data_IF_044741109494
#
_entry.id   IF_044741109494
#
_cell.length_a   1.000
_cell.length_b   1.000
_cell.length_c   1.000
_cell.angle_alpha   90.00
_cell.angle_beta   90.00
_cell.angle_gamma   90.00
#
_symmetry.space_group_name_H-M   'P 1'
#
loop_
_entity.id
_entity.type
_entity.pdbx_description
1 polymer ?
#
# COMPACT_ATOMS: atom_id res chain seq x y z
N UNK A 1 10.83 2.14 1.82
CA UNK A 1 11.27 2.05 3.18
C UNK A 1 9.97 0.31 2.73
N UNK A 2 10.50 -1.06 2.59
CA UNK A 2 9.72 -1.95 2.22
C UNK A 2 10.29 -2.99 2.19
N UNK A 3 10.31 -4.24 2.54
CA UNK A 3 11.06 -5.48 2.16
C UNK A 3 9.75 -6.84 2.27
N UNK A 4 10.12 -7.32 1.17
CA UNK A 4 8.85 -9.00 0.89
C UNK A 4 9.90 -10.34 1.26
N UNK A 5 8.74 -10.77 1.57
CA UNK A 5 9.25 -12.21 2.22
C UNK A 5 9.62 -12.84 0.78
N UNK A 6 10.38 -14.03 0.73
CA UNK A 6 11.60 -14.48 -0.17
C UNK A 6 10.42 -15.02 -1.72
N UNK A 7 9.11 -15.69 -0.95
CA UNK A 7 7.96 -15.90 -1.56
C UNK A 7 7.23 -15.10 -1.88
N UNK A 8 7.07 -13.38 -1.49
CA UNK A 8 6.47 -13.08 -2.24
C UNK A 8 4.72 -12.84 -1.13
N UNK A 9 4.79 -13.42 -0.17
CA UNK A 9 3.45 -13.39 0.59
C UNK A 9 3.20 -12.86 1.63
N UNK A 10 4.18 -12.16 1.97
CA UNK A 10 4.12 -11.26 3.17
C UNK A 10 5.03 -9.98 2.88
N UNK A 11 4.73 -8.95 2.93
CA UNK A 11 4.96 -7.10 2.65
C UNK A 11 5.09 -6.51 4.28
N UNK A 12 6.21 -5.90 4.29
CA UNK A 12 6.30 -5.18 5.22
C UNK A 12 7.09 -3.59 4.92
N UNK A 13 6.15 -3.21 5.46
CA UNK A 13 6.59 -1.53 4.94
C UNK A 13 6.69 -0.43 6.03
N UNK A 14 7.04 0.52 6.28
CA UNK A 14 7.37 0.93 7.73
C UNK A 14 5.84 2.59 7.40
N UNK A 15 6.16 2.94 6.08
CA UNK A 15 4.79 4.49 5.60
C UNK A 15 3.76 3.39 5.88
N UNK A 16 2.44 4.23 6.44
CA UNK A 16 1.02 3.69 5.93
C UNK A 16 -0.04 3.94 5.01
N UNK A 17 -0.04 2.72 4.63
CA UNK A 17 -0.72 2.84 3.48
C UNK A 17 -1.73 2.85 3.32
N UNK A 18 -2.52 1.87 4.75
CA UNK A 18 -4.13 2.06 5.38
C UNK A 18 -4.68 3.57 5.42
N UNK A 19 -3.86 4.73 5.44
CA UNK A 19 -3.94 6.13 5.78
C UNK A 19 -4.23 6.64 4.27
N UNK A 20 -5.63 6.38 3.58
CA UNK A 20 -5.96 7.36 2.66
C UNK A 20 -7.28 7.47 2.80
N UNK A 21 -7.58 9.09 2.18
CA UNK A 21 -8.82 9.68 2.93
C UNK A 21 -8.87 10.83 1.72
N UNK A 22 -10.16 11.35 1.54
CA UNK A 22 -10.22 12.61 0.65
C UNK A 22 -9.59 13.93 0.34
N UNK A 23 -9.17 14.05 1.94
CA UNK A 23 -8.66 15.08 2.10
C UNK A 23 -7.60 15.32 2.94
N UNK A 24 -7.03 13.79 2.67
CA UNK A 24 -5.36 13.58 3.21
C UNK A 24 -4.38 14.12 2.36
N UNK A 25 -2.79 14.41 2.34
CA UNK A 25 -2.16 14.43 1.55
C UNK A 25 -1.86 15.84 0.60
N UNK A 26 -3.13 16.92 1.01
CA UNK A 26 -3.23 18.06 -0.04
C UNK A 26 -2.02 18.45 -0.96
N UNK A 27 -1.21 18.66 0.11
CA UNK A 27 0.63 19.59 -0.03
C UNK A 27 1.48 18.60 -0.53
N UNK A 28 0.64 17.05 -1.02
CA UNK A 28 1.86 16.29 -1.64
C UNK A 28 1.54 16.01 -2.85
N UNK A 29 2.45 16.25 -4.06
CA UNK A 29 1.95 16.15 -4.85
C UNK A 29 1.60 14.00 -5.58
N UNK A 30 1.17 13.72 -6.61
CA UNK A 30 1.25 12.55 -6.83
C UNK A 30 0.08 11.48 -6.70
N UNK A 31 -0.15 10.39 -7.03
CA UNK A 31 -1.13 9.94 -6.42
C UNK A 31 -0.54 8.47 -5.30
N UNK A 32 -1.35 8.70 -4.16
CA UNK A 32 -0.75 8.11 -2.78
C UNK A 32 -1.28 6.74 -2.76
N UNK A 33 -2.85 5.86 -3.52
CA UNK A 33 -3.09 5.17 -3.44
C UNK A 33 -2.30 4.07 -3.86
N UNK A 34 -1.60 2.62 -3.31
CA UNK A 34 -0.75 1.50 -3.61
C UNK A 34 -1.21 0.50 -4.47
N UNK A 35 -2.74 0.44 -4.07
CA UNK A 35 -3.02 -0.73 -4.62
C UNK A 35 -3.00 -2.20 -3.87
N UNK A 36 -2.46 -1.95 -2.42
CA UNK A 36 -1.96 -3.18 -1.82
C UNK A 36 -3.22 -4.08 -1.28
N UNK A 37 -3.91 -3.61 -1.14
CA UNK A 37 -5.16 -4.05 -0.32
C UNK A 37 -6.28 -4.96 -1.20
N UNK A 38 -6.26 -4.27 -2.44
CA UNK A 38 -6.98 -4.55 -3.84
C UNK A 38 -6.12 -5.94 -4.31
N UNK A 39 -5.21 -5.62 -4.95
CA UNK A 39 -4.07 -6.56 -5.11
C UNK A 39 -4.07 -7.83 -4.48
N UNK A 40 -3.82 -7.75 -2.56
CA UNK A 40 -3.77 -8.76 -1.63
C UNK A 40 -5.22 -9.39 -1.92
N UNK A 41 -6.42 -9.08 -1.87
CA UNK A 41 -7.64 -9.73 -2.24
C UNK A 41 -7.84 -10.30 -3.74
N UNK A 42 -7.05 -9.88 -4.65
CA UNK A 42 -7.34 -10.50 -5.69
C UNK A 42 -6.15 -11.29 -6.16
N UNK A 43 -4.94 -12.03 -5.52
CA UNK A 43 -3.89 -12.47 -4.83
C UNK A 43 -4.82 -13.92 -4.79
N UNK A 44 -5.89 -13.93 -3.75
CA UNK A 44 -6.28 -15.07 -2.97
C UNK A 44 -7.87 -15.37 -3.87
N UNK A 45 -8.40 -14.72 -4.81
CA UNK A 45 -9.63 -14.59 -5.29
C UNK A 45 -9.14 -16.04 -6.50
#
# INVERSE_FOLDING_TARGET
EGITSPDGRVFGKMAHSERLDRDLYKNIPGSKDQLIFESGVKYFK
#
